data_IF_033412839488
#
_entry.id   IF_033412839488
#
_cell.length_a   1.000
_cell.length_b   1.000
_cell.length_c   1.000
_cell.angle_alpha   90.00
_cell.angle_beta   90.00
_cell.angle_gamma   90.00
#
_symmetry.space_group_name_H-M   'P 1'
#
loop_
_entity.id
_entity.type
_entity.pdbx_description
1 polymer ?
#
# COMPACT_ATOMS: atom_id res chain seq x y z
N UNK A 1 19.04 -97.49 -59.87
CA UNK A 1 20.11 -97.54 -59.20
C UNK A 1 20.21 -96.38 -58.28
N UNK A 2 19.41 -96.54 -57.42
CA UNK A 2 18.87 -95.50 -56.14
C UNK A 2 20.22 -95.36 -54.94
N UNK A 3 20.70 -93.92 -55.21
CA UNK A 3 21.75 -93.31 -53.97
C UNK A 3 20.44 -93.00 -52.77
N UNK A 4 20.76 -93.34 -51.96
CA UNK A 4 19.62 -93.28 -50.58
C UNK A 4 20.28 -92.02 -49.64
N UNK A 5 20.16 -90.92 -49.52
CA UNK A 5 20.80 -90.02 -47.83
C UNK A 5 20.11 -90.03 -47.28
N UNK A 6 20.93 -90.70 -46.37
CA UNK A 6 20.52 -90.99 -44.49
C UNK A 6 20.07 -89.20 -44.09
N UNK A 7 19.27 -88.89 -43.62
CA UNK A 7 19.47 -87.77 -42.85
C UNK A 7 19.08 -88.26 -41.54
N UNK A 8 19.53 -87.73 -40.33
CA UNK A 8 19.52 -87.73 -38.97
C UNK A 8 18.43 -86.50 -38.87
N UNK A 9 16.74 -87.62 -37.99
CA UNK A 9 16.53 -86.49 -37.46
C UNK A 9 16.78 -86.47 -36.36
N UNK A 10 17.27 -84.80 -35.62
CA UNK A 10 16.96 -84.44 -34.31
C UNK A 10 15.44 -84.24 -33.32
N UNK A 11 15.14 -84.75 -32.82
CA UNK A 11 14.08 -84.47 -31.94
C UNK A 11 14.30 -83.16 -30.77
N UNK A 12 13.89 -81.82 -31.49
CA UNK A 12 14.04 -81.02 -30.03
C UNK A 12 12.69 -81.30 -29.84
N UNK A 13 12.13 -81.88 -28.28
CA UNK A 13 11.42 -81.93 -27.50
C UNK A 13 11.15 -80.50 -26.93
N UNK A 14 9.81 -79.70 -27.15
CA UNK A 14 10.29 -78.39 -25.99
C UNK A 14 9.10 -79.20 -25.31
N UNK A 15 9.98 -79.48 -23.85
CA UNK A 15 9.11 -79.67 -22.73
C UNK A 15 9.03 -78.18 -22.00
N UNK A 16 7.48 -77.83 -21.60
CA UNK A 16 7.79 -76.91 -21.01
C UNK A 16 8.22 -76.24 -19.60
N UNK A 17 9.48 -75.51 -19.61
CA UNK A 17 10.21 -74.98 -18.18
C UNK A 17 9.04 -74.82 -17.33
N UNK A 18 8.64 -75.15 -16.61
CA UNK A 18 8.28 -74.54 -14.96
C UNK A 18 9.38 -74.11 -13.98
N UNK A 19 9.68 -72.94 -14.45
CA UNK A 19 10.67 -72.42 -13.77
C UNK A 19 10.32 -72.18 -12.21
N UNK A 20 11.32 -72.44 -11.21
CA UNK A 20 10.98 -72.16 -9.78
C UNK A 20 10.20 -70.97 -9.41
N UNK A 21 9.07 -71.86 -8.28
CA UNK A 21 8.09 -70.56 -8.05
C UNK A 21 8.84 -69.35 -7.02
N UNK A 22 8.70 -67.94 -7.50
CA UNK A 22 9.41 -66.90 -7.19
C UNK A 22 9.50 -66.69 -5.39
N UNK A 23 10.81 -66.82 -4.99
CA UNK A 23 11.04 -66.86 -3.26
C UNK A 23 10.13 -65.74 -2.83
N UNK A 24 9.17 -65.32 -2.16
CA UNK A 24 8.66 -64.25 -1.11
C UNK A 24 9.30 -63.41 -0.50
N UNK A 25 10.83 -63.80 -0.87
CA UNK A 25 11.68 -62.35 0.13
C UNK A 25 12.15 -61.33 -0.90
N UNK A 26 11.96 -61.76 -2.21
CA UNK A 26 12.22 -60.58 -3.34
C UNK A 26 10.88 -59.32 -3.26
N UNK A 27 9.58 -60.14 -2.82
CA UNK A 27 8.68 -59.47 -2.86
C UNK A 27 8.66 -58.24 -1.73
N UNK A 28 9.24 -58.88 -0.40
CA UNK A 28 9.61 -58.08 0.73
C UNK A 28 10.67 -56.34 0.59
N UNK A 29 11.50 -57.01 0.08
CA UNK A 29 12.78 -56.48 -0.48
C UNK A 29 12.34 -55.28 -1.28
N UNK A 30 11.16 -55.64 -2.55
CA UNK A 30 11.07 -54.80 -3.29
C UNK A 30 10.16 -53.86 -3.16
N UNK A 31 8.62 -54.22 -2.22
CA UNK A 31 7.94 -53.40 -1.15
C UNK A 31 8.65 -52.49 -0.26
N UNK A 32 9.68 -52.70 0.28
CA UNK A 32 10.47 -52.04 1.27
C UNK A 32 11.34 -50.58 0.71
N UNK A 33 11.91 -50.55 -0.31
CA UNK A 33 12.78 -50.11 -1.37
C UNK A 33 11.30 -48.93 -1.80
N UNK A 34 10.27 -49.69 -2.64
CA UNK A 34 9.04 -48.19 -3.05
C UNK A 34 9.16 -47.80 -1.85
N UNK A 35 8.80 -48.18 -0.51
CA UNK A 35 8.78 -47.33 0.56
C UNK A 35 9.25 -46.30 1.08
N UNK A 36 10.66 -46.34 1.05
CA UNK A 36 12.03 -45.94 1.08
C UNK A 36 11.61 -44.94 0.03
N UNK A 37 11.77 -45.26 -1.13
CA UNK A 37 12.03 -44.10 -2.14
C UNK A 37 10.75 -43.17 -2.17
N UNK A 38 9.56 -43.66 -2.20
CA UNK A 38 8.13 -43.12 -1.83
C UNK A 38 8.17 -41.49 -0.52
N UNK A 39 9.31 -41.87 0.38
CA UNK A 39 9.69 -41.40 1.50
C UNK A 39 10.18 -40.09 1.14
N UNK A 40 11.26 -40.55 0.60
CA UNK A 40 12.29 -39.62 0.17
C UNK A 40 11.95 -38.89 -0.93
N UNK A 41 11.02 -38.73 -2.33
CA UNK A 41 10.43 -38.05 -2.68
C UNK A 41 9.65 -36.76 -2.44
N UNK A 42 8.69 -37.15 -0.92
CA UNK A 42 7.73 -36.84 -0.52
C UNK A 42 8.67 -35.99 0.52
N UNK A 43 9.98 -35.96 0.76
CA UNK A 43 10.54 -34.88 1.43
C UNK A 43 10.83 -34.33 0.77
N UNK A 44 11.81 -34.53 0.00
CA UNK A 44 12.40 -33.38 -1.09
C UNK A 44 11.19 -33.13 -1.85
N UNK A 45 10.06 -33.20 -2.24
CA UNK A 45 9.13 -32.47 -2.57
C UNK A 45 7.97 -31.27 -1.29
N UNK A 46 8.40 -31.61 -0.45
CA UNK A 46 8.00 -30.25 1.34
C UNK A 46 9.22 -29.70 1.04
N UNK A 47 10.95 -29.78 0.94
CA UNK A 47 11.46 -28.90 1.14
C UNK A 47 12.09 -27.98 -0.43
N UNK A 48 11.53 -28.81 -1.95
CA UNK A 48 11.16 -27.86 -2.46
C UNK A 48 10.07 -26.38 -2.63
N UNK A 49 8.99 -27.23 -2.15
CA UNK A 49 8.01 -26.12 -1.58
C UNK A 49 8.22 -24.93 -0.63
N UNK A 50 9.02 -25.24 0.72
CA UNK A 50 9.03 -24.21 1.43
C UNK A 50 10.40 -23.33 0.67
N UNK A 51 11.33 -23.88 0.38
CA UNK A 51 11.98 -22.69 -0.79
C UNK A 51 11.67 -22.16 -1.50
N UNK A 52 10.54 -22.57 -2.35
CA UNK A 52 10.12 -22.15 -3.34
C UNK A 52 8.53 -20.55 -2.61
N UNK A 53 8.32 -20.91 -1.23
CA UNK A 53 7.48 -19.92 -0.64
C UNK A 53 8.53 -19.10 -0.07
N UNK A 54 9.63 -19.34 0.30
CA UNK A 54 10.46 -18.37 1.10
C UNK A 54 10.93 -17.49 -0.23
N UNK A 55 11.17 -18.61 -1.30
CA UNK A 55 11.73 -17.03 -2.45
C UNK A 55 10.69 -16.27 -2.61
N UNK A 56 9.88 -16.83 -3.04
CA UNK A 56 8.48 -15.87 -3.28
C UNK A 56 8.33 -14.98 -2.38
N UNK A 57 8.24 -15.23 -1.36
CA UNK A 57 7.56 -13.87 -0.39
C UNK A 57 8.95 -13.21 -0.08
N UNK A 58 10.10 -13.58 0.04
CA UNK A 58 11.30 -12.71 -0.39
C UNK A 58 10.94 -12.07 -1.20
N UNK A 59 10.72 -12.04 -2.70
CA UNK A 59 10.56 -11.66 -3.91
C UNK A 59 9.50 -10.55 -3.91
N UNK A 60 8.43 -10.68 -2.96
CA UNK A 60 7.39 -9.90 -2.97
C UNK A 60 7.69 -8.96 -2.40
N UNK A 61 8.57 -9.41 -1.30
CA UNK A 61 8.81 -7.93 -0.30
C UNK A 61 9.90 -7.36 -0.82
N UNK A 62 10.78 -7.92 -1.53
CA UNK A 62 12.04 -6.68 -2.04
C UNK A 62 11.41 -5.75 -3.33
N UNK A 63 10.16 -6.37 -3.99
CA UNK A 63 9.47 -5.97 -4.68
C UNK A 63 8.54 -4.48 -4.12
N UNK A 64 8.01 -4.71 -2.70
CA UNK A 64 7.33 -3.54 -2.00
C UNK A 64 8.51 -3.02 -1.94
N UNK A 65 9.50 -3.42 -1.26
CA UNK A 65 10.40 -2.53 -0.64
C UNK A 65 11.14 -1.65 -1.75
N UNK A 66 11.74 -2.28 -2.79
CA UNK A 66 12.11 -1.29 -3.69
C UNK A 66 11.01 -0.70 -5.01
N UNK A 67 10.18 -1.39 -4.76
CA UNK A 67 8.73 -0.67 -6.08
C UNK A 67 8.23 0.17 -5.26
N UNK A 68 8.38 1.12 -4.20
CA UNK A 68 7.93 2.12 -3.48
C UNK A 68 8.97 3.46 -4.27
N UNK A 69 8.57 3.67 -5.63
CA UNK A 69 9.06 5.30 -5.98
C UNK A 69 8.86 5.89 -5.27
N UNK A 70 9.92 6.81 -4.28
CA UNK A 70 9.91 7.96 -3.84
C UNK A 70 9.06 9.56 -5.24
N UNK A 71 8.30 9.65 -5.32
CA UNK A 71 7.81 10.56 -6.27
C UNK A 71 8.90 12.17 -5.83
N UNK A 72 8.81 12.83 -6.46
CA UNK A 72 8.86 14.07 -6.08
C UNK A 72 8.08 15.04 -5.53
N UNK A 73 7.75 15.67 -4.50
CA UNK A 73 7.00 17.00 -4.16
C UNK A 73 6.25 17.24 -5.59
N UNK A 74 7.82 18.11 -6.62
CA UNK A 74 7.23 18.69 -7.77
C UNK A 74 6.11 17.60 -8.55
N UNK A 75 6.67 16.70 -8.84
CA UNK A 75 5.99 15.65 -9.73
C UNK A 75 4.76 15.62 -9.60
N UNK A 76 4.38 15.73 -8.00
CA UNK A 76 3.49 15.34 -7.15
C UNK A 76 2.46 16.74 -7.56
N UNK A 77 2.57 17.92 -7.08
CA UNK A 77 2.24 18.47 -7.34
C UNK A 77 1.95 19.23 -8.78
N UNK A 78 2.80 18.84 -9.59
CA UNK A 78 2.19 18.77 -11.97
C UNK A 78 1.20 17.91 -11.46
N UNK A 79 0.69 16.40 -10.98
CA UNK A 79 -0.21 15.83 -11.39
C UNK A 79 -1.19 15.72 -11.03
N UNK A 80 -1.36 16.62 -9.46
CA UNK A 80 -2.61 17.35 -8.71
C UNK A 80 -3.28 18.50 -8.97
N UNK A 81 -2.21 19.61 -9.53
CA UNK A 81 -2.48 20.79 -10.32
C UNK A 81 -3.27 20.99 -11.62
N UNK A 82 -4.39 21.82 -11.74
CA UNK A 82 -4.93 22.33 -13.04
C UNK A 82 -3.38 22.53 -13.72
N UNK A 83 -3.74 22.04 -15.08
CA UNK A 83 -2.55 22.82 -15.67
C UNK A 83 -2.24 24.31 -15.86
N UNK A 84 -0.97 25.25 -15.79
CA UNK A 84 -0.91 26.53 -15.91
C UNK A 84 0.93 26.69 -16.21
N UNK A 85 1.30 27.77 -16.96
CA UNK A 85 2.31 27.80 -17.01
C UNK A 85 3.13 28.37 -15.95
N UNK A 86 2.68 28.60 -14.84
CA UNK A 86 3.29 29.35 -13.55
C UNK A 86 3.86 28.01 -13.31
N UNK A 87 3.36 26.46 -13.55
CA UNK A 87 4.10 25.67 -12.65
C UNK A 87 5.47 24.85 -12.62
N UNK A 88 5.78 25.44 -13.78
CA UNK A 88 7.06 25.68 -14.08
C UNK A 88 7.80 26.70 -13.49
N UNK A 89 7.69 27.55 -13.01
CA UNK A 89 8.62 28.56 -11.54
C UNK A 89 8.11 28.45 -10.21
N UNK A 90 7.17 27.26 -10.11
CA UNK A 90 7.21 26.61 -8.20
C UNK A 90 8.61 25.84 -7.53
N UNK A 91 8.77 26.76 -7.08
CA UNK A 91 10.13 26.15 -6.22
C UNK A 91 9.32 25.26 -4.80
N UNK A 92 9.39 23.94 -5.11
CA UNK A 92 8.86 23.47 -3.12
C UNK A 92 10.01 23.48 -2.21
N UNK A 93 10.17 24.32 -1.18
CA UNK A 93 11.09 23.75 0.08
C UNK A 93 10.14 23.46 1.13
N UNK A 94 10.85 22.78 1.94
CA UNK A 94 10.59 21.89 3.12
C UNK A 94 10.61 22.95 4.22
N UNK A 95 9.93 23.49 4.76
CA UNK A 95 9.81 24.14 6.40
C UNK A 95 9.40 23.57 7.47
N UNK A 96 10.01 22.90 8.55
CA UNK A 96 9.49 22.96 9.87
C UNK A 96 8.37 24.41 10.36
N UNK A 97 7.11 23.88 9.90
CA UNK A 97 6.88 25.01 11.30
C UNK A 97 6.97 24.99 12.44
N UNK A 98 7.35 25.80 13.39
CA UNK A 98 7.08 25.89 14.72
C UNK A 98 5.81 26.30 15.47
N UNK A 99 4.92 25.44 14.92
CA UNK A 99 3.24 25.46 14.85
C UNK A 99 3.04 24.82 16.07
N UNK A 100 3.74 24.40 17.00
CA UNK A 100 3.19 23.52 18.21
C UNK A 100 2.31 24.00 18.60
N UNK A 101 1.26 23.12 19.02
CA UNK A 101 0.23 23.42 19.83
C UNK A 101 0.09 24.52 21.41
N UNK A 102 1.38 23.93 21.88
CA UNK A 102 1.89 24.80 22.27
C UNK A 102 2.99 25.90 22.49
N UNK A 103 3.18 25.79 21.08
CA UNK A 103 4.09 27.39 20.67
C UNK A 103 3.57 28.47 21.23
N UNK A 104 4.37 29.43 22.09
CA UNK A 104 3.81 30.79 22.36
C UNK A 104 2.75 31.87 21.57
N UNK A 105 1.68 32.04 21.67
CA UNK A 105 0.68 33.11 21.13
C UNK A 105 0.08 34.01 21.69
N UNK A 106 0.16 35.48 21.38
CA UNK A 106 -0.64 36.21 21.93
C UNK A 106 -2.50 36.39 21.79
N UNK A 107 -2.75 35.23 20.78
CA UNK A 107 -4.03 34.80 20.28
C UNK A 107 -4.66 33.77 20.99
N UNK A 108 -3.69 33.39 22.21
CA UNK A 108 -4.45 32.22 23.03
C UNK A 108 -4.28 32.38 24.33
N UNK A 109 -4.91 31.64 24.78
CA UNK A 109 -5.20 31.84 26.73
C UNK A 109 -6.69 32.00 27.09
N UNK A 110 -6.01 32.54 28.30
CA UNK A 110 -7.44 32.75 29.14
C UNK A 110 -7.76 34.46 28.62
N UNK A 111 -9.24 33.98 28.45
CA UNK A 111 -9.57 35.70 27.47
C UNK A 111 -9.25 36.79 28.42
N UNK A 112 -8.24 38.41 28.01
CA UNK A 112 -7.67 39.17 28.95
C UNK A 112 -7.71 40.09 27.61
N UNK A 113 -7.39 41.76 28.12
CA UNK A 113 -8.01 42.92 27.34
C UNK A 113 -6.61 43.06 26.47
N UNK A 114 -5.87 42.20 26.32
CA UNK A 114 -4.62 42.34 25.93
C UNK A 114 -4.68 41.21 24.38
N UNK A 115 -4.95 40.40 24.97
CA UNK A 115 -5.87 39.42 24.13
C UNK A 115 -7.03 40.14 23.26
N UNK A 116 -7.66 40.28 23.76
CA UNK A 116 -8.77 40.91 22.21
C UNK A 116 -8.20 42.16 21.95
N UNK A 117 -7.03 43.17 22.23
CA UNK A 117 -6.34 44.13 21.68
C UNK A 117 -5.73 43.51 20.33
N UNK A 118 -5.46 42.34 20.87
CA UNK A 118 -4.37 41.52 19.88
C UNK A 118 -5.49 41.24 18.54
N UNK A 119 -6.25 40.30 18.60
CA UNK A 119 -7.53 39.91 17.93
C UNK A 119 -8.20 41.48 17.22
N UNK A 120 -8.12 42.11 17.93
CA UNK A 120 -8.58 43.69 17.25
C UNK A 120 -7.92 43.88 15.99
N UNK A 121 -6.65 44.47 16.38
CA UNK A 121 -5.47 44.65 15.30
C UNK A 121 -5.48 43.77 14.03
N UNK A 122 -5.72 42.21 14.14
CA UNK A 122 -5.80 41.05 13.11
C UNK A 122 -6.92 41.30 12.44
N UNK A 123 -8.01 41.93 13.28
CA UNK A 123 -9.59 41.55 12.40
C UNK A 123 -10.00 43.18 12.38
N UNK A 124 -9.67 43.75 12.73
CA UNK A 124 -10.58 45.82 12.58
C UNK A 124 -9.09 46.61 12.32
N UNK A 125 -7.87 45.89 12.33
CA UNK A 125 -6.96 46.95 11.87
C UNK A 125 -5.81 46.76 10.35
N UNK A 126 -6.60 45.64 9.89
CA UNK A 126 -6.47 45.36 8.38
C UNK A 126 -7.66 46.00 7.73
N UNK A 127 -7.07 46.89 7.09
CA UNK A 127 -8.35 47.57 5.97
C UNK A 127 -8.59 46.80 5.00
N UNK A 128 -8.31 45.52 4.94
CA UNK A 128 -8.37 44.23 3.75
C UNK A 128 -9.25 43.11 3.82
N UNK A 129 -9.62 43.01 5.16
CA UNK A 129 -10.60 41.55 5.47
C UNK A 129 -12.10 42.00 5.41
N UNK A 130 -12.16 42.26 3.56
CA UNK A 130 -13.29 42.61 3.13
C UNK A 130 -14.64 43.33 4.06
N UNK A 131 -14.13 44.34 3.76
CA UNK A 131 -15.05 45.58 4.35
C UNK A 131 -15.95 45.77 3.26
N UNK A 132 -17.49 45.34 3.18
CA UNK A 132 -18.14 44.92 2.43
C UNK A 132 -19.07 46.52 2.37
N UNK A 133 -18.94 47.85 1.24
CA UNK A 133 -19.79 48.91 1.93
C UNK A 133 -21.23 48.61 1.47
N UNK A 134 -21.68 49.35 2.75
CA UNK A 134 -23.40 49.13 2.69
C UNK A 134 -24.08 49.43 0.97
N UNK A 135 -23.70 49.86 0.23
CA UNK A 135 -24.16 50.23 -1.10
C UNK A 135 -23.45 48.79 -1.86
N UNK A 136 -22.80 48.05 -1.91
CA UNK A 136 -22.09 46.96 -2.65
C UNK A 136 -22.81 45.95 -2.38
N UNK A 137 -23.97 45.95 -0.86
CA UNK A 137 -25.01 45.01 -0.13
C UNK A 137 -26.09 44.59 -1.17
N UNK A 138 -26.25 45.26 -2.26
CA UNK A 138 -26.96 45.50 -3.13
C UNK A 138 -26.80 44.74 -4.34
N UNK A 139 -25.59 44.61 -4.96
CA UNK A 139 -25.11 43.72 -5.33
C UNK A 139 -24.81 42.13 -5.23
N UNK A 140 -24.55 41.53 -3.91
CA UNK A 140 -24.93 40.56 -3.08
C UNK A 140 -26.14 39.91 -3.47
N UNK A 141 -26.81 39.65 -4.37
CA UNK A 141 -28.08 38.84 -4.27
C UNK A 141 -28.83 38.29 -3.44
N UNK A 142 -28.47 38.54 -2.01
CA UNK A 142 -29.03 37.97 -0.65
C UNK A 142 -29.59 39.12 0.37
N UNK A 143 -31.16 38.62 0.59
CA UNK A 143 -32.17 39.04 1.17
C UNK A 143 -31.74 39.67 2.81
N UNK A 144 -32.26 41.13 2.81
CA UNK A 144 -33.07 41.59 3.72
C UNK A 144 -32.36 41.91 5.25
N UNK A 145 -31.14 42.82 5.58
CA UNK A 145 -31.37 43.46 6.73
C UNK A 145 -31.49 42.88 7.92
N UNK A 146 -32.01 41.81 8.21
CA UNK A 146 -31.95 40.71 10.07
C UNK A 146 -30.97 40.27 10.13
N UNK A 147 -30.28 39.26 9.15
CA UNK A 147 -28.97 39.22 9.59
C UNK A 147 -28.09 39.84 9.06
N UNK A 148 -27.94 41.04 8.82
CA UNK A 148 -27.26 41.85 8.61
C UNK A 148 -26.67 43.02 9.85
N UNK A 149 -28.32 43.36 10.93
CA UNK A 149 -28.07 43.63 12.20
C UNK A 149 -27.10 43.15 12.65
N UNK A 150 -26.74 41.75 12.70
CA UNK A 150 -25.50 41.52 13.56
C UNK A 150 -24.06 41.36 13.23
N UNK A 151 -24.06 41.96 11.94
CA UNK A 151 -22.76 42.17 11.58
C UNK A 151 -22.20 43.40 11.47
N UNK A 152 -23.15 44.32 11.61
CA UNK A 152 -22.82 45.84 11.66
C UNK A 152 -23.10 46.26 13.26
N UNK A 153 -23.57 45.56 14.21
CA UNK A 153 -23.28 45.86 15.29
C UNK A 153 -21.78 45.96 15.55
N UNK A 154 -21.18 46.93 16.29
CA UNK A 154 -20.28 47.09 17.14
C UNK A 154 -20.29 46.46 18.82
N UNK A 155 -18.95 45.29 18.37
CA UNK A 155 -18.80 44.11 19.12
C UNK A 155 -19.99 44.63 20.93
N UNK A 156 -21.07 43.45 20.53
CA UNK A 156 -21.33 43.43 22.14
C UNK A 156 -21.02 42.74 23.16
N UNK A 157 -19.65 41.94 22.85
CA UNK A 157 -18.88 41.05 24.18
C UNK A 157 -18.13 41.91 24.85
N UNK A 158 -18.46 43.11 24.68
CA UNK A 158 -17.29 44.19 25.54
C UNK A 158 -17.72 44.85 26.67
N UNK A 159 -19.32 43.81 26.89
CA UNK A 159 -19.83 44.69 28.12
C UNK A 159 -19.41 43.40 29.01
N UNK A 160 -18.67 42.62 29.18
CA UNK A 160 -18.18 40.95 29.86
C UNK A 160 -17.38 41.53 31.39
N UNK A 161 -16.87 42.61 31.14
CA UNK A 161 -15.55 43.05 32.12
C UNK A 161 -15.59 44.42 32.62
N UNK A 162 -16.89 44.81 32.71
CA UNK A 162 -16.91 46.42 33.64
C UNK A 162 -17.77 45.71 35.00
N UNK A 163 -16.53 44.96 36.17
CA UNK A 163 -16.79 44.96 37.39
C UNK A 163 -15.69 45.49 37.86
#
# INVERSE_FOLDING_TARGET
>A
MTKGNDYIAIRTGEEPFQGPAPDGRASKQHASLEAVIQAITRHRGVLFGCLGMLTFGFAVSCAFVFGRRSVSLTECGQRLSAWSPALDAIEYYQTIWDGGFLAPSIYRGTPTTELDAAWDRITTGCEGILRIAKSDLGRLKRSSNEDLAGLLQPNKSRSYYQA
#
